data_IF_962508578335
#
_entry.id   IF_962508578335
#
_cell.length_a   1.000
_cell.length_b   1.000
_cell.length_c   1.000
_cell.angle_alpha   90.00
_cell.angle_beta   90.00
_cell.angle_gamma   90.00
#
_symmetry.space_group_name_H-M   'P 1'
#
loop_
_entity.id
_entity.type
_entity.pdbx_description
1 polymer ?
#
# COMPACT_ATOMS: atom_id res chain seq x y z
N UNK A 1 4.56 32.50 8.88
CA UNK A 1 5.55 32.83 7.32
C UNK A 1 5.84 31.63 6.66
N UNK A 2 5.18 30.89 6.07
CA UNK A 2 5.56 29.68 5.54
C UNK A 2 4.49 29.49 4.03
N UNK A 3 5.22 30.08 3.32
CA UNK A 3 5.09 29.68 1.45
C UNK A 3 6.28 29.58 1.04
N UNK A 4 7.01 28.77 0.86
CA UNK A 4 8.21 28.84 -0.58
C UNK A 4 7.99 27.90 -1.00
N UNK A 5 7.11 27.68 -2.20
CA UNK A 5 7.61 26.67 -3.54
C UNK A 5 5.83 26.25 -3.66
N UNK A 6 5.47 25.28 -2.80
CA UNK A 6 4.87 24.12 -2.74
C UNK A 6 3.27 24.82 -3.15
N UNK A 7 2.42 23.89 -3.83
CA UNK A 7 1.03 23.83 -3.69
C UNK A 7 0.54 23.30 -2.98
N UNK A 8 -0.55 24.38 -2.78
CA UNK A 8 -1.22 25.57 -1.58
C UNK A 8 -2.52 24.97 -1.50
N UNK A 9 -3.41 23.81 -2.15
CA UNK A 9 -4.03 23.04 -2.73
C UNK A 9 -4.15 21.90 -3.39
N UNK A 10 -5.05 20.69 -3.32
CA UNK A 10 -5.17 19.78 -4.36
C UNK A 10 -5.91 20.03 -5.73
N UNK A 11 -5.32 19.58 -6.78
CA UNK A 11 -5.75 19.71 -7.83
C UNK A 11 -7.01 19.10 -8.51
N UNK A 12 -8.17 19.66 -8.59
CA UNK A 12 -9.59 19.30 -8.69
C UNK A 12 -9.89 19.05 -10.12
N UNK A 13 -10.32 18.22 -10.53
CA UNK A 13 -10.88 17.32 -11.39
C UNK A 13 -12.22 16.90 -11.96
N UNK A 14 -13.06 16.89 -13.06
CA UNK A 14 -14.27 16.84 -13.40
C UNK A 14 -14.36 16.00 -14.47
N UNK A 15 -13.00 15.15 -14.13
CA UNK A 15 -12.81 13.69 -15.51
C UNK A 15 -13.02 12.43 -14.29
N UNK A 16 -13.72 11.12 -14.73
CA UNK A 16 -13.29 10.37 -14.67
C UNK A 16 -12.14 9.62 -13.82
N UNK A 17 -12.00 8.67 -13.16
CA UNK A 17 -10.34 7.87 -13.49
C UNK A 17 -9.87 7.57 -14.43
N UNK A 18 -8.64 7.51 -14.96
CA UNK A 18 -8.29 7.18 -15.99
C UNK A 18 -8.07 5.41 -16.17
N UNK A 19 -7.79 4.80 -15.83
CA UNK A 19 -8.17 3.15 -15.04
C UNK A 19 -9.31 2.62 -15.90
N UNK A 20 -10.29 3.13 -15.59
CA UNK A 20 -11.56 2.51 -15.96
C UNK A 20 -11.96 2.86 -17.87
N UNK A 21 -11.62 4.30 -18.01
CA UNK A 21 -11.72 4.73 -19.69
C UNK A 21 -10.56 3.77 -20.09
N UNK A 22 -9.35 3.59 -19.84
CA UNK A 22 -8.22 2.80 -20.49
C UNK A 22 -8.23 1.23 -20.86
N UNK A 23 -8.89 1.06 -19.68
CA UNK A 23 -9.08 -0.44 -19.67
C UNK A 23 -10.27 -0.61 -20.23
N UNK A 24 -11.50 -0.12 -20.55
CA UNK A 24 -12.76 -0.01 -20.98
C UNK A 24 -12.14 -0.13 -22.95
N UNK A 25 -11.41 0.97 -23.27
CA UNK A 25 -10.61 1.16 -24.69
C UNK A 25 -9.76 -0.65 -25.28
N UNK A 26 -8.84 -0.91 -23.72
CA UNK A 26 -7.96 -2.11 -24.40
C UNK A 26 -8.92 -3.25 -24.26
N UNK A 27 -9.76 -3.44 -23.86
CA UNK A 27 -10.73 -4.83 -24.07
C UNK A 27 -11.23 -4.70 -25.02
N UNK A 28 -11.71 -3.60 -25.40
CA UNK A 28 -12.77 -3.40 -26.88
C UNK A 28 -11.20 -3.69 -28.22
N UNK A 29 -10.44 -3.34 -27.72
CA UNK A 29 -9.47 -3.93 -29.09
C UNK A 29 -8.59 -5.19 -28.40
N UNK A 30 -8.17 -5.27 -27.61
CA UNK A 30 -7.88 -6.59 -27.39
C UNK A 30 -8.50 -7.32 -26.54
N UNK A 31 -9.45 -8.05 -27.11
CA UNK A 31 -10.50 -9.66 -26.13
C UNK A 31 -10.34 -10.05 -25.28
N UNK A 32 -8.66 -10.36 -26.15
CA UNK A 32 -7.52 -12.02 -25.17
C UNK A 32 -6.90 -11.43 -23.86
N UNK A 33 -7.20 -9.86 -24.02
CA UNK A 33 -5.76 -9.78 -22.45
C UNK A 33 -7.58 -9.92 -21.41
N UNK A 34 -8.74 -10.24 -21.37
CA UNK A 34 -9.58 -11.11 -20.44
C UNK A 34 -8.81 -12.59 -19.75
N UNK A 35 -7.73 -13.33 -21.10
CA UNK A 35 -7.25 -14.71 -20.77
C UNK A 35 -6.63 -14.20 -19.39
N UNK A 36 -5.70 -12.80 -19.28
CA UNK A 36 -5.01 -12.63 -18.02
C UNK A 36 -5.41 -11.84 -16.95
N UNK A 37 -6.76 -11.54 -16.80
CA UNK A 37 -7.62 -11.55 -15.54
C UNK A 37 -8.05 -12.41 -14.84
N UNK A 38 -7.07 -12.90 -14.52
CA UNK A 38 -7.41 -14.78 -13.53
C UNK A 38 -6.67 -14.81 -12.14
N UNK A 39 -6.52 -15.64 -11.36
CA UNK A 39 -6.02 -15.80 -10.05
C UNK A 39 -4.88 -16.30 -10.64
N UNK A 40 -4.16 -15.74 -9.92
CA UNK A 40 -2.18 -16.11 -9.86
C UNK A 40 -2.37 -17.12 -8.63
N UNK A 41 -2.09 -18.84 -9.21
CA UNK A 41 -2.08 -20.17 -8.64
C UNK A 41 -0.47 -20.12 -7.63
N UNK A 42 0.52 -19.09 -7.88
CA UNK A 42 1.60 -19.13 -7.33
C UNK A 42 1.40 -18.05 -5.83
N UNK A 43 1.19 -17.07 -5.78
CA UNK A 43 0.79 -15.89 -5.24
C UNK A 43 0.40 -16.75 -3.33
N UNK A 44 -0.32 -17.80 -3.73
CA UNK A 44 -0.50 -18.63 -2.04
C UNK A 44 1.08 -19.26 -1.76
N UNK A 45 1.48 -19.48 -2.83
CA UNK A 45 2.38 -20.78 -1.65
C UNK A 45 4.17 -19.62 -1.50
N UNK A 46 4.18 -18.47 -2.31
CA UNK A 46 5.29 -17.25 -2.05
C UNK A 46 4.95 -16.47 -0.50
N UNK A 47 4.09 -16.19 -0.67
CA UNK A 47 3.07 -15.60 0.77
C UNK A 47 3.28 -16.61 2.29
N UNK A 48 2.70 -17.79 1.83
CA UNK A 48 3.20 -18.69 2.71
C UNK A 48 4.51 -19.02 2.80
N UNK A 49 5.20 -19.14 2.39
CA UNK A 49 7.05 -18.90 2.17
C UNK A 49 7.09 -18.13 3.33
N UNK A 50 7.16 -16.75 2.94
CA UNK A 50 7.01 -15.42 3.53
C UNK A 50 6.75 -15.34 5.01
N UNK A 51 5.54 -15.94 5.15
CA UNK A 51 5.00 -16.02 6.49
C UNK A 51 5.83 -17.35 7.34
N UNK A 52 6.10 -18.12 7.14
CA UNK A 52 7.11 -19.20 7.56
C UNK A 52 8.29 -18.90 7.72
N UNK A 53 9.12 -17.62 6.82
CA UNK A 53 10.47 -17.22 7.21
C UNK A 53 10.09 -16.01 8.15
N UNK A 54 9.37 -15.51 8.53
CA UNK A 54 8.95 -14.07 9.03
C UNK A 54 8.64 -15.46 10.88
N UNK A 55 8.05 -16.29 10.81
CA UNK A 55 8.18 -16.67 11.99
C UNK A 55 9.30 -17.67 12.53
N UNK A 56 10.37 -18.13 11.71
CA UNK A 56 11.73 -18.57 11.31
C UNK A 56 12.28 -17.31 12.41
N UNK A 57 12.47 -16.14 11.84
CA UNK A 57 12.84 -15.17 12.32
C UNK A 57 12.78 -14.68 13.05
N UNK A 58 11.54 -14.90 13.64
CA UNK A 58 11.04 -14.56 15.28
C UNK A 58 11.72 -15.45 16.28
N UNK A 59 12.06 -16.83 15.75
CA UNK A 59 12.37 -17.68 16.72
C UNK A 59 14.08 -17.58 16.65
N UNK A 60 14.71 -17.08 15.95
CA UNK A 60 16.04 -16.42 15.71
C UNK A 60 16.49 -15.40 16.49
N UNK A 61 15.72 -14.54 16.36
CA UNK A 61 15.48 -13.10 16.76
C UNK A 61 15.87 -12.82 18.67
N UNK A 62 15.03 -13.86 19.07
CA UNK A 62 14.74 -13.90 20.46
C UNK A 62 16.28 -13.46 21.56
N UNK A 63 16.86 -14.38 21.48
CA UNK A 63 18.57 -13.47 21.61
C UNK A 63 19.65 -13.02 21.75
N UNK A 64 19.11 -12.18 20.34
CA UNK A 64 19.40 -11.18 20.19
C UNK A 64 19.63 -9.73 21.05
N UNK A 65 20.53 -9.14 21.29
CA UNK A 65 20.41 -7.55 22.02
C UNK A 65 19.84 -6.48 20.88
N UNK A 66 19.35 -5.73 21.89
CA UNK A 66 17.96 -4.75 21.25
C UNK A 66 18.26 -4.34 19.40
N UNK A 67 20.21 -3.50 19.82
CA UNK A 67 20.64 -3.16 18.61
C UNK A 67 20.06 -3.97 17.57
N UNK A 68 20.38 -5.19 17.50
CA UNK A 68 20.54 -6.56 16.58
C UNK A 68 19.12 -6.35 16.10
N UNK A 69 18.01 -6.50 16.83
CA UNK A 69 16.86 -6.91 16.65
C UNK A 69 16.49 -5.65 16.05
N UNK A 70 16.36 -4.22 16.21
CA UNK A 70 16.21 -3.28 15.10
C UNK A 70 17.08 -2.93 13.97
N UNK A 71 18.22 -3.40 13.62
CA UNK A 71 18.86 -3.91 12.80
C UNK A 71 18.27 -4.87 11.78
N UNK A 72 17.68 -6.35 12.33
CA UNK A 72 16.97 -6.97 11.10
C UNK A 72 15.64 -6.78 11.16
N UNK A 73 14.70 -5.85 12.04
CA UNK A 73 13.92 -5.57 11.63
C UNK A 73 13.56 -4.44 10.76
N UNK A 74 14.90 -3.59 10.33
CA UNK A 74 14.72 -2.76 9.33
C UNK A 74 15.39 -3.72 8.27
N UNK A 75 16.28 -4.28 8.01
CA UNK A 75 17.01 -4.82 6.79
C UNK A 75 16.35 -5.91 6.56
N UNK A 76 15.76 -6.84 7.19
CA UNK A 76 15.29 -7.74 6.58
C UNK A 76 13.77 -8.05 7.14
N UNK A 77 13.18 -8.36 8.53
CA UNK A 77 11.68 -8.54 8.57
C UNK A 77 10.79 -7.45 7.99
N UNK A 78 11.30 -6.14 8.41
CA UNK A 78 10.61 -4.80 7.50
C UNK A 78 10.66 -4.98 6.04
N UNK A 79 11.35 -5.57 5.51
CA UNK A 79 11.47 -5.83 3.82
C UNK A 79 9.96 -6.85 3.84
N UNK A 80 10.52 -8.15 4.47
CA UNK A 80 9.53 -8.94 4.03
C UNK A 80 7.88 -8.83 4.43
N UNK A 81 7.89 -7.77 6.03
CA UNK A 81 6.82 -7.33 6.37
C UNK A 81 5.84 -6.45 5.23
N UNK A 82 6.39 -5.44 4.55
CA UNK A 82 6.45 -4.49 3.44
C UNK A 82 5.84 -5.84 2.39
N UNK A 83 6.67 -6.37 2.13
CA UNK A 83 6.35 -7.63 0.85
C UNK A 83 5.06 -8.22 1.18
N UNK A 84 4.63 -8.49 2.37
CA UNK A 84 3.60 -8.64 3.12
C UNK A 84 2.14 -8.04 2.69
N UNK A 85 2.41 -6.45 2.95
CA UNK A 85 1.43 -5.86 3.00
C UNK A 85 0.82 -5.62 1.51
N UNK A 86 2.16 -5.26 0.31
CA UNK A 86 1.35 -5.96 -0.78
C UNK A 86 0.97 -7.02 -1.35
N UNK A 87 1.40 -8.03 -0.70
CA UNK A 87 0.49 -9.53 -1.53
C UNK A 87 -0.96 -9.47 -0.39
N UNK A 88 -0.83 -8.35 0.48
CA UNK A 88 -2.20 -8.49 1.31
C UNK A 88 -3.23 -7.63 0.20
N UNK A 89 -2.73 -6.47 -0.84
CA UNK A 89 -3.41 -5.81 -1.48
C UNK A 89 -3.49 -6.65 -2.60
N UNK A 90 -3.13 -7.95 -3.08
CA UNK A 90 -3.18 -8.29 -4.36
C UNK A 90 -4.40 -9.67 -3.81
N UNK A 91 -4.20 -10.04 -2.66
CA UNK A 91 -5.34 -10.92 -1.67
C UNK A 91 -6.34 -10.30 -1.99
N UNK A 92 -6.76 -8.87 -1.59
CA UNK A 92 -7.84 -8.09 -1.45
C UNK A 92 -8.80 -8.05 -2.48
N UNK A 93 -8.13 -7.99 -3.48
CA UNK A 93 -8.38 -8.24 -4.86
C UNK A 93 -8.78 -9.98 -5.42
N UNK A 94 -8.81 -10.98 -4.45
CA UNK A 94 -9.14 -11.92 -4.72
C UNK A 94 -8.21 -12.76 -5.63
N UNK A 95 -7.18 -12.17 -5.91
CA UNK A 95 -5.94 -12.87 -7.04
C UNK A 95 -5.45 -14.05 -6.54
N UNK A 96 -5.39 -14.55 -5.15
CA UNK A 96 -5.16 -15.88 -4.77
C UNK A 96 -5.34 -17.09 -5.20
N UNK A 97 -6.91 -16.61 -5.03
CA UNK A 97 -7.95 -18.02 -4.90
C UNK A 97 -9.24 -17.51 -6.03
N UNK A 98 -9.40 -16.50 -6.53
CA UNK A 98 -10.14 -16.12 -7.86
C UNK A 98 -11.44 -15.88 -6.97
N UNK A 99 -12.51 -15.00 -7.55
CA UNK A 99 -13.25 -14.67 -7.32
C UNK A 99 -14.54 -15.52 -6.45
N UNK A 100 -14.59 -16.42 -7.18
CA UNK A 100 -15.00 -17.53 -6.49
C UNK A 100 -15.14 -17.80 -5.05
N UNK A 101 -13.93 -18.02 -5.00
CA UNK A 101 -13.30 -18.30 -3.69
C UNK A 101 -13.43 -17.37 -2.52
N UNK A 102 -13.89 -16.15 -2.96
CA UNK A 102 -13.82 -14.96 -1.90
C UNK A 102 -13.61 -14.92 -0.48
N UNK A 103 -13.97 -15.77 0.00
CA UNK A 103 -13.88 -16.82 1.59
C UNK A 103 -12.63 -17.24 1.85
N UNK A 104 -11.85 -17.88 0.60
CA UNK A 104 -10.21 -18.30 1.63
C UNK A 104 -9.58 -16.99 0.87
N UNK A 105 -9.52 -16.09 -0.10
CA UNK A 105 -9.07 -14.80 -0.08
C UNK A 105 -8.83 -14.07 1.34
N UNK A 106 -10.01 -14.15 2.30
CA UNK A 106 -10.24 -13.07 3.22
C UNK A 106 -9.38 -13.90 4.57
N UNK A 107 -9.56 -15.66 4.86
CA UNK A 107 -8.78 -15.96 5.46
C UNK A 107 -7.21 -16.24 5.31
N UNK A 108 -6.72 -16.19 3.99
CA UNK A 108 -5.04 -16.09 3.58
C UNK A 108 -4.70 -14.33 3.99
N UNK A 109 -5.76 -13.68 3.85
CA UNK A 109 -4.78 -12.41 4.15
C UNK A 109 -5.22 -12.10 5.66
N UNK A 110 -5.21 -12.78 6.77
CA UNK A 110 -5.56 -13.17 8.09
C UNK A 110 -4.27 -13.38 8.03
N UNK A 111 -3.60 -14.72 7.27
CA UNK A 111 -2.99 -15.48 7.57
C UNK A 111 -1.46 -14.90 6.90
N UNK A 112 -1.32 -14.10 5.69
CA UNK A 112 -0.31 -13.30 5.57
C UNK A 112 -0.21 -11.93 6.37
N UNK A 113 -1.39 -11.92 7.07
CA UNK A 113 -1.28 -10.60 8.06
C UNK A 113 -0.46 -11.03 9.36
N UNK A 114 -0.03 -12.25 9.32
CA UNK A 114 0.15 -12.30 10.96
C UNK A 114 2.07 -11.98 11.37
N UNK A 115 2.60 -11.81 10.41
CA UNK A 115 3.86 -11.42 10.18
C UNK A 115 3.87 -9.47 10.58
N UNK A 116 2.99 -8.96 10.02
CA UNK A 116 2.78 -7.82 10.61
C UNK A 116 2.92 -7.11 11.76
N UNK A 117 1.93 -7.77 12.48
CA UNK A 117 2.29 -7.83 14.26
C UNK A 117 0.93 -6.92 14.84
N UNK A 118 0.02 -6.71 13.49
CA UNK A 118 -1.18 -5.53 13.75
C UNK A 118 -2.08 -6.17 13.01
N UNK A 119 -3.74 -6.00 14.05
CA UNK A 119 -4.26 -7.02 12.80
C UNK A 119 -5.05 -5.59 11.68
N UNK A 120 -4.53 -5.92 10.40
CA UNK A 120 -5.08 -4.97 9.55
C UNK A 120 -5.68 -5.27 8.32
N UNK A 121 -5.45 -5.89 7.40
CA UNK A 121 -5.39 -7.35 6.50
C UNK A 121 -7.57 -6.84 6.03
N UNK A 122 -8.12 -6.78 6.81
CA UNK A 122 -9.87 -6.66 7.03
C UNK A 122 -9.62 -5.53 6.84
N UNK A 123 -9.62 -4.74 7.71
CA UNK A 123 -9.68 -2.91 7.35
C UNK A 123 -9.16 -2.41 6.09
N UNK A 124 -8.17 -2.95 5.67
CA UNK A 124 -7.20 -2.43 5.09
C UNK A 124 -8.20 -3.02 3.51
N UNK A 125 -8.60 -3.90 3.19
CA UNK A 125 -9.50 -4.67 1.97
C UNK A 125 -10.87 -3.91 2.21
N UNK A 126 -11.26 -3.20 3.41
CA UNK A 126 -12.40 -2.26 3.19
C UNK A 126 -12.61 -0.96 2.57
N UNK A 127 -11.52 0.00 2.95
CA UNK A 127 -10.85 0.99 2.44
C UNK A 127 -10.01 0.99 1.00
N UNK A 128 -9.38 0.27 0.87
CA UNK A 128 -8.60 -0.52 -0.58
C UNK A 128 -9.22 0.00 -1.26
N UNK A 129 -10.60 -1.19 -1.21
CA UNK A 129 -11.41 -1.13 -2.69
C UNK A 129 -12.07 0.05 -2.70
N UNK A 130 -12.53 0.96 -1.82
CA UNK A 130 -12.98 2.39 -2.21
C UNK A 130 -11.89 3.09 -2.72
N UNK A 131 -10.77 2.89 -2.39
CA UNK A 131 -9.61 3.93 -2.82
C UNK A 131 -9.34 3.51 -4.33
N UNK A 132 -9.82 2.24 -4.84
CA UNK A 132 -9.74 1.78 -6.14
C UNK A 132 -11.08 1.91 -7.28
N UNK A 133 -12.41 2.09 -6.36
CA UNK A 133 -13.90 2.56 -7.12
C UNK A 133 -13.69 4.69 -6.90
N UNK A 134 -13.70 4.74 -6.14
CA UNK A 134 -13.27 6.60 -5.76
C UNK A 134 -11.76 7.47 -6.31
N UNK A 135 -11.10 6.57 -7.01
CA UNK A 135 -9.55 7.25 -6.99
C UNK A 135 -9.98 8.67 -6.51
N UNK A 136 -9.27 9.59 -5.76
CA UNK A 136 -9.36 10.78 -5.92
C UNK A 136 -10.44 11.15 -5.41
N UNK A 137 -11.36 10.58 -4.83
CA UNK A 137 -12.47 10.74 -4.03
C UNK A 137 -12.35 11.72 -2.84
N UNK A 138 -13.46 12.54 -3.15
CA UNK A 138 -13.18 13.87 -1.46
C UNK A 138 -13.71 12.67 -0.83
N UNK A 139 -13.36 13.04 0.73
CA UNK A 139 -13.90 12.06 1.89
C UNK A 139 -14.03 10.79 1.77
N UNK A 140 -13.68 9.58 0.24
CA UNK A 140 -14.57 8.43 -0.09
C UNK A 140 -13.24 7.96 -0.29
N UNK A 141 -12.09 8.53 -0.73
CA UNK A 141 -10.59 8.25 -1.03
C UNK A 141 -9.93 8.17 0.36
N UNK A 142 -9.42 7.38 1.47
CA UNK A 142 -9.13 7.75 2.67
C UNK A 142 -7.08 7.46 2.37
N UNK A 143 -6.29 7.33 1.04
CA UNK A 143 -5.37 7.30 1.10
C UNK A 143 -4.69 8.94 0.33
N UNK A 144 -5.64 9.76 0.11
CA UNK A 144 -5.08 10.99 0.36
C UNK A 144 -5.33 11.60 1.49
N UNK A 145 -4.05 12.14 1.74
CA UNK A 145 -4.18 13.21 2.30
C UNK A 145 -4.94 14.71 3.17
N UNK A 146 -5.21 14.51 3.95
CA UNK A 146 -5.85 15.60 4.77
C UNK A 146 -5.37 17.49 4.17
N UNK A 147 -6.00 18.15 4.03
CA UNK A 147 -5.20 19.70 4.03
C UNK A 147 -4.65 20.35 5.04
N UNK A 148 -4.84 19.71 6.17
CA UNK A 148 -3.98 19.61 7.20
C UNK A 148 -2.53 19.39 6.97
N UNK A 149 -2.54 18.03 6.23
CA UNK A 149 -1.68 17.31 6.28
C UNK A 149 -0.59 17.87 4.95
N UNK A 150 -1.28 18.41 4.46
CA UNK A 150 -0.81 19.16 2.98
C UNK A 150 -0.42 20.76 3.57
N UNK A 151 -1.10 21.14 4.42
CA UNK A 151 -0.66 22.33 4.79
C UNK A 151 0.88 22.72 6.01
N UNK A 152 0.81 21.53 6.37
CA UNK A 152 1.77 21.26 7.77
C UNK A 152 3.11 20.87 6.99
N UNK A 153 2.92 19.87 6.48
CA UNK A 153 4.27 19.20 5.83
C UNK A 153 4.77 19.63 4.66
N UNK A 154 4.97 21.06 4.29
CA UNK A 154 4.88 21.64 3.07
C UNK A 154 6.71 22.01 3.10
N UNK A 155 7.49 21.58 4.22
CA UNK A 155 9.22 21.88 3.75
C UNK A 155 9.48 20.91 4.02
N UNK A 156 11.06 20.70 3.65
CA UNK A 156 11.86 19.23 4.02
C UNK A 156 11.69 18.56 5.03
N UNK A 157 12.33 19.53 5.72
CA UNK A 157 12.49 18.48 7.28
C UNK A 157 10.69 17.80 7.86
N UNK A 158 10.26 18.97 7.81
CA UNK A 158 8.40 18.08 7.73
C UNK A 158 8.16 17.30 7.20
N UNK A 159 8.58 17.22 5.76
CA UNK A 159 8.35 15.85 4.77
C UNK A 159 9.01 14.95 5.04
N UNK A 160 10.48 14.68 5.39
CA UNK A 160 10.50 13.39 6.32
C UNK A 160 10.23 13.33 7.40
N UNK A 161 9.32 14.21 8.03
CA UNK A 161 8.57 13.53 8.89
C UNK A 161 7.43 13.23 9.21
N UNK A 162 6.43 13.60 7.87
CA UNK A 162 5.80 12.79 7.03
C UNK A 162 5.91 11.47 6.99
N UNK A 163 7.06 11.13 6.26
CA UNK A 163 7.55 10.13 5.51
C UNK A 163 7.88 9.11 6.82
N UNK A 164 8.33 9.78 7.85
CA UNK A 164 8.42 8.85 9.38
C UNK A 164 6.97 8.27 9.85
N UNK A 165 6.04 9.41 10.13
CA UNK A 165 4.74 8.89 10.44
C UNK A 165 3.78 8.74 9.43
N UNK A 166 4.20 8.66 8.17
CA UNK A 166 3.29 7.38 7.19
C UNK A 166 2.39 6.32 7.27
N UNK A 167 3.07 5.07 8.32
CA UNK A 167 2.22 4.01 8.84
C UNK A 167 1.26 4.51 9.78
N UNK A 168 1.20 5.96 10.37
CA UNK A 168 0.34 6.27 11.26
C UNK A 168 -0.65 6.85 10.50
N UNK A 169 -0.45 7.40 9.29
CA UNK A 169 -1.57 8.25 8.46
C UNK A 169 -2.23 7.09 7.93
N UNK A 170 -1.69 6.06 8.00
CA UNK A 170 -2.43 4.79 6.46
C UNK A 170 -3.75 4.20 8.10
N UNK A 171 -2.66 4.23 9.36
CA UNK A 171 -3.82 3.44 10.61
C UNK A 171 -5.09 4.54 10.51
N UNK A 172 -4.56 5.64 10.91
CA UNK A 172 -5.70 6.57 11.27
C UNK A 172 -6.41 7.40 10.86
N UNK A 173 -6.01 7.61 9.95
CA UNK A 173 -6.30 8.56 8.68
C UNK A 173 -7.90 8.23 8.41
N UNK A 174 -8.17 6.83 7.97
CA UNK A 174 -9.26 6.31 7.49
C UNK A 174 -10.07 6.40 8.59
N UNK A 175 -9.69 6.54 10.36
CA UNK A 175 -10.80 6.91 11.21
C UNK A 175 -11.49 8.47 11.22
N UNK A 176 -10.63 9.04 10.76
CA UNK A 176 -11.20 10.80 10.61
C UNK A 176 -11.61 11.51 9.46
N UNK A 177 -11.03 10.65 7.74
CA UNK A 177 -11.88 10.76 7.07
C UNK A 177 -13.29 10.12 6.39
N UNK A 178 -13.09 8.75 6.40
CA UNK A 178 -14.32 8.29 6.13
C UNK A 178 -14.36 7.13 7.12
N UNK A 179 -14.93 7.21 8.61
CA UNK A 179 -15.11 6.13 9.69
C UNK A 179 -16.60 5.36 9.13
N UNK A 180 -15.95 4.43 9.08
CA UNK A 180 -16.97 2.68 8.60
C UNK A 180 -17.10 2.38 9.88
N UNK A 181 -18.39 1.55 10.01
CA UNK A 181 -18.51 0.54 11.21
C UNK A 181 -17.79 -0.12 11.13
N UNK A 182 -17.38 -0.78 12.52
CA UNK A 182 -16.57 -2.16 12.63
C UNK A 182 -17.24 -3.56 12.17
N UNK A 183 -16.57 -4.61 11.62
CA UNK A 183 -17.30 -5.75 10.85
C UNK A 183 -16.92 -6.85 11.56
N UNK A 184 -17.53 -7.99 11.34
CA UNK A 184 -16.82 -9.60 11.81
C UNK A 184 -15.84 -9.53 11.53
N UNK A 185 -15.46 -9.40 9.72
CA UNK A 185 -14.09 -9.67 9.36
C UNK A 185 -12.54 -9.10 10.29
N UNK A 186 -13.02 -7.77 10.32
CA UNK A 186 -11.87 -6.98 11.73
C UNK A 186 -11.95 -7.75 12.97
N UNK A 187 -12.91 -7.97 13.52
CA UNK A 187 -13.20 -8.69 15.12
C UNK A 187 -12.43 -10.12 15.08
N UNK A 188 -12.41 -11.00 13.10
CA UNK A 188 -11.98 -12.14 13.41
C UNK A 188 -10.36 -11.99 13.08
N UNK A 189 -9.95 -10.79 12.22
CA UNK A 189 -8.23 -10.55 12.02
C UNK A 189 -8.19 -10.36 13.25
N UNK A 190 -8.62 -9.59 14.27
CA UNK A 190 -7.75 -8.71 15.72
C UNK A 190 -8.13 -10.34 16.67
N UNK A 191 -9.14 -10.75 16.38
CA UNK A 191 -8.57 -12.03 17.39
C UNK A 191 -7.69 -13.09 16.97
N UNK A 192 -7.42 -13.26 15.74
CA UNK A 192 -6.43 -14.42 14.68
C UNK A 192 -5.13 -13.91 15.56
N UNK A 193 -5.14 -12.34 14.84
CA UNK A 193 -3.52 -11.56 14.94
C UNK A 193 -2.85 -11.61 16.78
N UNK A 194 -4.12 -11.35 17.61
CA UNK A 194 -3.80 -11.52 19.34
C UNK A 194 -3.72 -12.47 19.62
N UNK A 195 -4.09 -13.70 18.66
CA UNK A 195 -3.91 -14.36 19.42
C UNK A 195 -2.60 -15.18 19.40
N UNK A 196 -2.42 -14.98 17.99
CA UNK A 196 -0.74 -15.76 17.49
C UNK A 196 0.19 -14.75 17.91
N UNK A 197 -0.39 -13.61 18.22
CA UNK A 197 1.32 -12.78 19.00
C UNK A 197 1.60 -13.20 20.35
N UNK A 198 -0.05 -13.41 20.96
CA UNK A 198 0.16 -13.61 22.46
C UNK A 198 1.09 -15.51 22.18
N UNK A 199 0.81 -16.36 21.21
CA UNK A 199 1.75 -17.24 21.44
C UNK A 199 3.05 -17.18 20.81
N UNK A 200 3.75 -15.99 19.88
CA UNK A 200 4.96 -15.75 19.68
C UNK A 200 5.65 -15.25 21.30
N UNK A 201 4.49 -13.99 21.87
CA UNK A 201 4.68 -13.61 22.72
C UNK A 201 5.16 -14.49 24.29
N UNK A 202 4.21 -15.77 24.44
CA UNK A 202 4.49 -17.35 25.65
C UNK A 202 5.86 -17.73 24.89
N UNK A 203 6.38 -18.38 23.79
CA UNK A 203 7.25 -19.16 23.49
C UNK A 203 8.28 -18.45 23.17
N UNK A 204 8.08 -17.15 22.64
CA UNK A 204 9.64 -16.69 22.77
C UNK A 204 9.99 -15.05 23.15
N UNK A 205 9.29 -14.73 23.52
CA UNK A 205 9.03 -13.17 24.60
C UNK A 205 8.89 -11.68 24.17
N UNK A 206 9.21 -10.56 24.34
CA UNK A 206 8.61 -9.24 23.94
C UNK A 206 9.37 -9.52 22.74
N UNK A 207 10.76 -9.96 22.60
CA UNK A 207 11.99 -9.90 21.40
C UNK A 207 11.06 -9.37 19.93
N UNK A 208 10.62 -11.09 19.27
CA UNK A 208 10.30 -10.79 18.11
C UNK A 208 8.94 -10.20 18.18
N UNK A 209 8.24 -9.69 19.35
CA UNK A 209 6.76 -9.28 18.93
C UNK A 209 7.52 -7.50 18.72
N UNK A 210 8.49 -7.35 19.31
CA UNK A 210 8.79 -5.96 18.63
C UNK A 210 9.88 -5.88 17.97
N UNK A 211 10.36 -7.04 17.74
CA UNK A 211 10.80 -7.51 15.87
C UNK A 211 10.34 -7.17 14.70
N UNK A 212 8.92 -7.82 15.08
CA UNK A 212 7.53 -7.46 13.55
C UNK A 212 6.79 -6.24 13.52
N UNK A 213 6.81 -5.82 14.43
CA UNK A 213 5.84 -4.40 14.79
C UNK A 213 6.90 -3.25 14.22
N UNK A 214 7.94 -3.32 14.53
CA UNK A 214 9.44 -2.53 14.49
C UNK A 214 9.60 -2.57 12.96
N UNK A 215 9.24 -3.93 12.72
CA UNK A 215 9.86 -3.94 11.10
C UNK A 215 8.85 -3.33 10.15
N UNK A 216 7.58 -3.79 10.70
CA UNK A 216 6.25 -2.59 9.81
C UNK A 216 6.23 -1.44 9.91
N UNK A 217 6.42 -0.73 11.23
CA UNK A 217 6.78 0.98 11.53
C UNK A 217 8.20 1.59 10.34
N UNK A 218 9.41 0.53 10.54
CA UNK A 218 10.37 1.32 9.72
C UNK A 218 9.77 1.38 7.97
N UNK A 219 9.68 -0.27 8.00
CA UNK A 219 10.05 0.10 6.33
C UNK A 219 8.82 0.55 5.46
N UNK A 220 7.14 0.53 6.52
CA UNK A 220 6.34 1.64 5.60
C UNK A 220 6.82 3.07 5.99
N UNK A 221 7.69 3.10 6.46
CA UNK A 221 8.23 4.95 6.27
C UNK A 221 9.10 5.37 5.83
N UNK A 222 10.44 5.51 6.39
CA UNK A 222 11.89 5.73 6.12
C UNK A 222 12.28 4.84 5.58
N UNK A 223 12.10 4.13 4.51
CA UNK A 223 12.43 2.90 3.69
C UNK A 223 12.42 2.81 2.05
N UNK A 224 13.45 2.76 1.34
CA UNK A 224 13.40 2.65 -0.15
C UNK A 224 12.36 2.10 -0.60
N UNK A 225 11.52 1.01 0.01
CA UNK A 225 10.37 0.06 -0.36
C UNK A 225 8.64 1.20 -0.19
N UNK A 226 9.22 1.60 1.14
CA UNK A 226 8.43 2.75 1.03
C UNK A 226 7.84 3.74 0.27
N UNK A 227 8.45 4.40 -0.90
CA UNK A 227 8.53 4.92 -2.15
C UNK A 227 7.23 4.55 -3.33
N UNK A 228 6.94 3.31 -2.87
CA UNK A 228 5.69 3.08 -3.81
C UNK A 228 4.21 3.46 -3.47
N UNK A 229 4.27 3.89 -1.90
CA UNK A 229 3.04 4.57 -1.52
C UNK A 229 2.75 5.98 -1.99
N UNK A 230 4.52 6.46 -2.82
CA UNK A 230 4.12 7.83 -2.75
C UNK A 230 3.87 7.85 -4.83
N UNK A 231 4.95 6.86 -5.36
CA UNK A 231 4.99 6.49 -6.97
C UNK A 231 3.63 6.43 -7.50
N UNK A 232 2.98 5.85 -6.74
CA UNK A 232 1.74 5.52 -7.45
C UNK A 232 0.39 6.51 -8.09
N UNK A 233 0.52 7.32 -7.00
CA UNK A 233 -0.76 8.06 -7.15
C UNK A 233 -0.72 9.78 -6.96
N UNK A 234 0.65 9.87 -6.79
CA UNK A 234 1.06 11.43 -6.29
C UNK A 234 1.93 12.21 -7.91
N UNK A 235 1.17 12.98 -8.22
CA UNK A 235 1.49 14.00 -9.37
C UNK A 235 2.92 14.53 -9.38
N UNK A 236 3.87 13.35 -10.20
CA UNK A 236 5.42 14.38 -10.08
C UNK A 236 5.30 15.07 -11.41
N UNK A 237 4.63 14.90 -12.49
CA UNK A 237 4.09 15.16 -13.90
C UNK A 237 2.59 15.64 -13.70
N UNK A 238 2.50 16.97 -14.08
CA UNK A 238 1.20 17.65 -14.33
C UNK A 238 0.51 17.21 -15.17
N UNK A 239 -0.99 16.87 -14.87
CA UNK A 239 -2.05 15.79 -15.29
C UNK A 239 -1.88 14.44 -15.60
N UNK A 240 -1.04 14.16 -14.45
CA UNK A 240 -0.60 12.15 -14.69
C UNK A 240 -1.20 11.88 -12.88
N UNK A 241 -1.74 11.17 -12.85
CA UNK A 241 -2.24 10.53 -11.80
C UNK A 241 -1.73 9.14 -11.53
N UNK A 242 -1.20 8.28 -12.07
CA UNK A 242 -1.05 6.81 -12.18
C UNK A 242 0.27 7.03 -12.60
N UNK A 243 1.53 6.21 -12.03
CA UNK A 243 2.66 6.11 -12.60
C UNK A 243 2.84 4.31 -12.37
N UNK A 244 3.72 3.93 -13.18
CA UNK A 244 4.45 2.61 -13.17
C UNK A 244 5.83 2.25 -12.90
N UNK A 245 6.18 1.43 -11.61
CA UNK A 245 7.29 0.93 -11.22
C UNK A 245 7.69 0.20 -12.28
N UNK A 246 9.53 0.44 -12.76
CA UNK A 246 10.52 -0.99 -13.46
C UNK A 246 11.76 -0.72 -13.10
N UNK A 247 11.70 -0.10 -11.41
CA UNK A 247 12.86 -0.93 -10.86
C UNK A 247 13.28 -1.87 -10.35
N UNK A 248 14.12 -2.08 -9.79
CA UNK A 248 14.65 -3.47 -9.21
C UNK A 248 13.83 -4.01 -7.88
N UNK A 249 13.24 -3.23 -7.05
CA UNK A 249 12.29 -3.52 -5.98
C UNK A 249 10.99 -4.37 -6.26
N UNK A 250 10.67 -4.07 -7.53
CA UNK A 250 9.32 -5.03 -7.90
C UNK A 250 9.79 -6.77 -7.51
N UNK A 251 11.24 -6.90 -8.04
CA UNK A 251 11.34 -8.38 -7.76
C UNK A 251 10.99 -8.77 -6.04
N UNK A 252 10.81 -8.06 -5.16
CA UNK A 252 10.25 -8.27 -4.28
C UNK A 252 8.88 -7.80 -3.71
N UNK A 253 8.23 -7.20 -4.47
CA UNK A 253 7.12 -6.38 -4.07
C UNK A 253 5.88 -6.74 -5.24
N UNK A 254 6.08 -8.01 -5.71
CA UNK A 254 5.34 -8.95 -6.42
C UNK A 254 4.75 -7.86 -8.01
N UNK A 255 5.55 -7.36 -8.40
CA UNK A 255 5.67 -6.51 -9.82
C UNK A 255 4.09 -5.44 -9.30
N UNK A 256 4.35 -4.39 -8.24
CA UNK A 256 2.97 -3.65 -7.56
C UNK A 256 3.22 -2.43 -9.07
N UNK A 257 1.90 -2.01 -9.35
CA UNK A 257 2.02 -0.73 -10.82
C UNK A 257 2.46 -1.40 -12.02
N UNK A 258 2.86 -3.13 -11.95
CA UNK A 258 4.00 -2.92 -12.98
C UNK A 258 2.70 -4.18 -14.00
N UNK A 259 2.34 -4.13 -15.41
CA UNK A 259 1.25 -4.32 -16.00
C UNK A 259 2.06 -5.14 -16.98
N UNK A 260 2.93 -5.91 -16.79
CA UNK A 260 3.65 -6.86 -18.10
C UNK A 260 3.03 -7.46 -18.65
N UNK A 261 1.76 -7.94 -18.57
CA UNK A 261 1.69 -8.99 -19.20
C UNK A 261 0.25 -8.08 -20.81
N UNK A 262 -0.15 -7.34 -20.14
CA UNK A 262 -0.92 -6.23 -20.56
C UNK A 262 -0.42 -5.46 -21.16
N UNK A 263 1.04 -4.66 -21.00
CA UNK A 263 1.70 -3.98 -21.72
C UNK A 263 2.71 -4.60 -22.62
N UNK A 264 2.48 -6.10 -23.09
CA UNK A 264 3.55 -6.89 -23.76
C UNK A 264 1.79 -6.89 -25.43
N UNK A 265 0.63 -6.68 -25.13
CA UNK A 265 -0.38 -7.00 -25.84
C UNK A 265 -0.58 -5.40 -26.46
N UNK A 266 -0.63 -4.40 -25.12
CA UNK A 266 -1.29 -3.05 -25.58
C UNK A 266 -0.25 -1.61 -25.16
N UNK A 267 0.98 -2.33 -25.74
CA UNK A 267 1.86 -1.33 -25.45
C UNK A 267 1.68 -0.07 -25.40
N UNK A 268 1.09 0.62 -26.73
CA UNK A 268 0.84 2.00 -27.20
C UNK A 268 -0.10 2.50 -25.90
N UNK A 269 -1.15 2.48 -24.79
CA UNK A 269 -1.17 2.71 -23.97
C UNK A 269 -0.65 2.54 -22.51
N UNK A 270 0.67 2.37 -22.48
CA UNK A 270 1.97 2.18 -21.62
C UNK A 270 3.17 2.69 -22.21
N UNK A 271 3.27 3.07 -22.70
CA UNK A 271 4.90 3.55 -23.62
C UNK A 271 4.95 4.82 -23.59
N UNK A 272 4.00 5.91 -23.50
CA UNK A 272 4.08 7.11 -23.28
C UNK A 272 4.01 7.67 -21.93
N UNK A 273 3.74 6.41 -21.18
CA UNK A 273 2.77 7.11 -19.74
C UNK A 273 4.57 7.15 -19.46
N UNK A 274 4.40 8.30 -18.41
CA UNK A 274 5.16 8.39 -17.12
C UNK A 274 5.47 7.43 -16.35
N UNK A 275 6.71 7.26 -15.76
CA UNK A 275 7.29 5.79 -14.82
C UNK A 275 8.19 6.25 -13.90
N UNK A 276 8.55 5.34 -12.89
CA UNK A 276 9.42 5.35 -11.85
C UNK A 276 10.44 4.05 -12.17
N UNK A 277 11.71 4.74 -12.37
CA UNK A 277 12.85 3.50 -12.17
C UNK A 277 12.99 3.55 -10.52
N UNK A 278 13.22 4.67 -10.08
CA UNK A 278 13.60 4.49 -8.49
C UNK A 278 13.25 5.01 -7.54
N UNK A 279 12.23 4.15 -6.45
CA UNK A 279 11.15 4.36 -5.32
C UNK A 279 12.76 4.88 -4.04
N UNK A 280 13.51 5.21 -4.24
CA UNK A 280 14.59 6.05 -3.72
C UNK A 280 14.72 7.53 -3.89
N UNK A 281 14.53 7.18 -5.38
CA UNK A 281 14.62 8.75 -6.16
C UNK A 281 12.90 9.27 -5.92
N UNK A 282 11.69 8.88 -5.56
CA UNK A 282 10.27 8.94 -5.66
C UNK A 282 10.53 9.77 -3.55
N UNK A 283 11.21 9.12 -2.75
CA UNK A 283 10.87 9.98 -1.33
C UNK A 283 11.80 11.13 -1.38
N UNK A 284 13.26 10.62 -2.22
CA UNK A 284 13.76 12.04 -2.57
C UNK A 284 13.22 13.53 -3.39
N UNK A 285 12.66 13.46 -4.41
CA UNK A 285 11.71 14.21 -4.53
C UNK A 285 10.80 14.66 -3.98
N UNK A 286 9.96 14.00 -3.17
CA UNK A 286 9.16 14.32 -2.48
C UNK A 286 9.49 15.09 -1.36
N UNK A 287 10.65 14.80 -0.58
CA UNK A 287 11.23 15.58 0.74
C UNK A 287 11.85 16.85 -0.12
N UNK A 288 12.65 16.89 -1.62
CA UNK A 288 13.25 17.93 -1.78
C UNK A 288 12.93 19.05 -3.07
N UNK A 289 11.84 18.45 -3.66
CA UNK A 289 11.24 18.84 -4.77
C UNK A 289 10.24 19.75 -4.24
N UNK A 290 10.05 21.22 -4.42
CA UNK A 290 9.15 22.22 -3.68
C UNK A 290 7.74 22.02 -4.25
N UNK A 291 7.68 21.43 -5.40
CA UNK A 291 6.65 21.06 -6.45
C UNK A 291 5.75 19.95 -6.20
N UNK A 292 6.54 18.61 -5.10
CA UNK A 292 5.99 18.02 -4.72
C UNK A 292 5.30 18.02 -3.43
N UNK A 293 4.53 17.75 -2.87
CA UNK A 293 4.67 17.58 -1.13
C UNK A 293 2.88 16.19 -1.23
N UNK A 294 2.13 16.64 0.00
CA UNK A 294 1.23 15.92 0.84
C UNK A 294 -0.23 16.42 -0.65
N UNK A 295 -0.15 17.78 -0.78
CA UNK A 295 -1.15 18.33 -1.80
C UNK A 295 -1.14 17.65 -3.30
N UNK A 296 0.26 16.88 -3.76
CA UNK A 296 0.42 16.71 -5.37
C UNK A 296 -0.33 15.75 -5.82
N UNK A 297 -1.77 15.28 -4.95
CA UNK A 297 -3.10 14.44 -5.48
C UNK A 297 -3.65 15.09 -6.10
N UNK A 298 -4.33 14.63 -6.74
CA UNK A 298 -6.26 14.36 -7.68
C UNK A 298 -7.14 14.71 -6.65
N UNK A 299 -8.05 15.45 -6.53
CA UNK A 299 -9.54 15.32 -5.99
C UNK A 299 -10.67 15.36 -6.87
N UNK A 300 -11.54 14.44 -6.62
CA UNK A 300 -12.86 14.49 -7.59
C UNK A 300 -14.12 14.33 -6.43
N UNK A 301 -14.87 15.07 -6.79
CA UNK A 301 -16.22 15.26 -6.39
C UNK A 301 -17.36 13.42 -7.22
N UNK A 302 -17.37 12.68 -6.52
CA UNK A 302 -18.48 11.58 -7.05
C UNK A 302 -19.46 12.14 -6.43
N UNK A 303 -20.84 11.81 -7.24
CA UNK A 303 -21.87 11.37 -7.22
C UNK A 303 -22.25 9.97 -6.52
N UNK A 304 -22.73 10.05 -5.37
CA UNK A 304 -23.12 8.87 -4.44
C UNK A 304 -24.44 9.28 -5.03
N UNK A 305 -24.95 7.89 -5.55
CA UNK A 305 -26.77 7.46 -5.61
C UNK A 305 -26.96 7.67 -4.00
N UNK A 306 -28.39 8.38 -3.67
CA UNK A 306 -28.82 8.81 -2.92
C UNK A 306 -29.09 6.97 -2.48
N UNK A 307 -28.84 6.75 -0.97
CA UNK A 307 -29.56 5.08 -0.47
C UNK A 307 -30.64 6.01 -0.09
N UNK A 308 -31.85 5.21 -0.85
CA UNK A 308 -33.11 5.43 -0.16
C UNK A 308 -33.30 4.11 0.19
#
# INVERSE_FOLDING_TARGET
>A
MGKTGGRGDFEWVYTDQPHTSRRKEILAKYPEIKSLMGPDPQLKWVVSGMVLTQLLACYLVRDLSWKWIFFWAYAFGGCINHSLTLAIHDISHNVAFGNKLAKWNRWFAMWANLPIGLPYSASFKKYHIDHHRYLGGDQLDVDIPTDFEGWFFCTPARKVLWLFLQPFFYALRPLVVNPKPVCQLEIQNAVVQLTVDLIIYYLWGLKPIVYLIAGSILCMGLHPISGHFIAEHYMFLKGHETYSYYGPLNLITFNVGYHYGVKQIAAEYYDSLPQHTSWTRVLWDFVFDDSIGPYARIKREYKLSKQE
#
